data_IF_430133624705
#
_entry.id   IF_430133624705
#
_cell.length_a   1.000
_cell.length_b   1.000
_cell.length_c   1.000
_cell.angle_alpha   90.00
_cell.angle_beta   90.00
_cell.angle_gamma   90.00
#
_symmetry.space_group_name_H-M   'P 1'
#
loop_
_entity.id
_entity.type
_entity.pdbx_description
1 polymer ?
#
# COMPACT_ATOMS: atom_id res chain seq x y z
N UNK A 1 -8.90 42.79 15.20
CA UNK A 1 -9.01 41.66 14.10
C UNK A 1 -8.16 40.85 14.29
N UNK A 2 -8.28 39.49 14.64
CA UNK A 2 -7.23 38.75 14.81
C UNK A 2 -6.84 37.83 13.26
N UNK A 3 -5.42 37.30 13.09
CA UNK A 3 -5.16 36.36 12.10
C UNK A 3 -5.77 35.21 12.44
N UNK A 4 -6.43 34.82 11.25
CA UNK A 4 -7.26 33.46 11.40
C UNK A 4 -5.88 32.51 11.06
N UNK A 5 -5.62 31.81 12.69
CA UNK A 5 -4.16 30.67 12.78
C UNK A 5 -4.73 29.08 12.17
N UNK A 6 -3.99 29.05 11.13
CA UNK A 6 -4.03 27.71 9.98
C UNK A 6 -4.08 26.96 11.23
N UNK A 7 -5.36 26.32 10.77
CA UNK A 7 -6.22 24.95 11.34
C UNK A 7 -5.12 23.99 9.98
N UNK A 8 -4.39 23.66 10.44
CA UNK A 8 -3.65 22.36 9.63
C UNK A 8 -4.52 21.41 10.33
N UNK A 9 -5.31 20.83 9.45
CA UNK A 9 -5.89 19.42 9.38
C UNK A 9 -5.16 18.57 10.29
N UNK A 10 -5.18 18.13 12.00
CA UNK A 10 -4.36 17.00 12.24
C UNK A 10 -4.48 15.99 11.38
N UNK A 11 -3.21 15.26 11.40
CA UNK A 11 -3.62 13.76 10.67
C UNK A 11 -4.93 12.97 12.05
N UNK A 12 -5.53 12.55 11.38
CA UNK A 12 -6.77 11.51 12.03
C UNK A 12 -5.66 11.23 12.83
N UNK A 13 -5.67 11.16 14.21
CA UNK A 13 -5.17 10.55 15.37
C UNK A 13 -4.69 9.11 14.91
N UNK A 14 -3.91 8.23 15.44
CA UNK A 14 -3.91 7.04 14.79
C UNK A 14 -5.03 6.05 15.38
N UNK A 15 -6.08 5.83 15.02
CA UNK A 15 -7.10 5.03 14.98
C UNK A 15 -5.92 3.80 16.01
N UNK A 16 -6.32 3.12 16.90
CA UNK A 16 -5.92 2.08 17.43
C UNK A 16 -5.68 0.94 16.34
N UNK A 17 -5.06 0.84 15.15
CA UNK A 17 -4.72 -0.27 14.43
C UNK A 17 -3.70 -0.85 14.89
N UNK A 18 -3.71 -1.87 14.05
CA UNK A 18 -2.45 -2.65 14.25
C UNK A 18 -1.00 -2.08 13.92
N UNK A 19 -0.14 -2.32 15.47
CA UNK A 19 1.36 -1.48 14.51
C UNK A 19 1.67 -1.95 13.40
N UNK A 20 2.49 -0.90 12.60
CA UNK A 20 3.00 -1.52 11.06
C UNK A 20 3.34 -2.57 10.95
N UNK A 21 3.95 -3.32 12.22
CA UNK A 21 4.75 -4.76 12.02
C UNK A 21 3.58 -5.40 11.89
N UNK A 22 2.77 -5.39 12.90
CA UNK A 22 1.73 -6.22 12.72
C UNK A 22 0.98 -6.46 11.83
N UNK A 23 0.77 -5.04 11.11
CA UNK A 23 -0.45 -5.12 10.10
C UNK A 23 0.62 -5.77 8.80
N UNK A 24 1.51 -5.53 8.14
CA UNK A 24 2.43 -6.04 7.66
C UNK A 24 2.45 -7.59 7.44
N UNK A 25 2.82 -8.35 9.11
CA UNK A 25 2.91 -9.73 9.16
C UNK A 25 1.30 -9.86 9.06
N UNK A 26 0.49 -9.29 9.07
CA UNK A 26 -1.06 -9.66 8.74
C UNK A 26 -1.66 -9.95 7.24
N UNK A 27 -1.19 -8.98 6.34
CA UNK A 27 -0.88 -8.85 4.88
C UNK A 27 -0.17 -10.08 4.54
N UNK A 28 1.09 -10.95 5.03
CA UNK A 28 2.09 -11.86 4.74
C UNK A 28 1.24 -13.28 4.87
N UNK A 29 0.66 -13.03 5.97
CA UNK A 29 0.20 -14.58 6.66
C UNK A 29 -0.92 -14.66 5.55
N UNK A 30 -1.98 -13.46 5.31
CA UNK A 30 -3.50 -13.92 4.39
C UNK A 30 -2.81 -13.83 2.90
N UNK A 31 -1.71 -13.39 2.48
CA UNK A 31 -1.19 -13.75 0.75
C UNK A 31 -0.34 -15.37 0.84
N UNK A 32 -0.20 -15.67 2.12
CA UNK A 32 0.29 -17.20 2.55
C UNK A 32 -1.00 -17.95 2.05
N UNK A 33 -2.03 -18.10 3.05
CA UNK A 33 -3.08 -18.64 2.95
C UNK A 33 -3.82 -18.80 1.59
N UNK A 34 -3.64 -17.80 0.70
CA UNK A 34 -4.89 -17.60 -0.06
C UNK A 34 -3.34 -18.21 -1.41
N UNK A 35 -2.63 -18.51 -0.93
CA UNK A 35 -1.71 -18.87 -2.22
C UNK A 35 -1.62 -20.50 -1.71
N UNK A 36 -1.62 -21.08 -0.86
CA UNK A 36 -1.50 -22.47 0.45
C UNK A 36 -0.04 -22.25 0.27
N UNK A 37 0.68 -21.40 0.77
CA UNK A 37 1.88 -21.06 0.96
C UNK A 37 1.79 -21.81 2.56
N UNK A 38 2.85 -22.77 2.72
CA UNK A 38 3.47 -22.42 4.36
C UNK A 38 4.55 -22.48 4.58
N UNK A 39 5.21 -22.25 5.87
CA UNK A 39 5.94 -22.23 6.12
C UNK A 39 7.54 -23.26 5.81
N UNK A 40 6.49 -24.57 5.26
CA UNK A 40 7.49 -25.77 4.95
C UNK A 40 7.80 -25.37 3.51
N UNK A 41 6.74 -24.82 3.02
CA UNK A 41 7.33 -24.08 1.47
C UNK A 41 8.00 -23.07 1.72
N UNK A 42 8.25 -22.30 2.31
CA UNK A 42 9.31 -21.40 2.31
C UNK A 42 10.58 -21.49 2.86
N UNK A 43 10.66 -22.63 3.50
CA UNK A 43 11.98 -23.35 3.70
C UNK A 43 12.51 -24.18 2.66
N UNK A 44 11.37 -24.92 2.02
CA UNK A 44 12.13 -25.78 1.21
C UNK A 44 12.68 -24.78 -0.20
N UNK A 45 11.91 -23.55 -0.62
CA UNK A 45 12.25 -22.31 -1.26
C UNK A 45 14.04 -21.81 -1.05
N UNK A 46 14.15 -22.20 0.92
CA UNK A 46 15.43 -21.07 1.03
C UNK A 46 15.54 -19.59 1.44
N UNK A 47 13.91 -19.76 1.15
CA UNK A 47 13.58 -18.24 1.82
C UNK A 47 13.84 -18.37 3.27
N UNK A 48 13.45 -19.06 3.91
CA UNK A 48 13.82 -19.33 5.73
C UNK A 48 14.82 -20.13 6.22
N UNK A 49 15.09 -20.07 7.21
CA UNK A 49 15.77 -21.05 7.87
C UNK A 49 14.82 -22.21 8.56
N UNK A 50 15.43 -23.44 8.40
CA UNK A 50 14.77 -24.86 9.42
C UNK A 50 14.48 -24.39 10.65
N UNK A 51 15.32 -23.10 11.34
CA UNK A 51 15.35 -22.81 12.63
C UNK A 51 14.13 -22.01 13.14
N UNK A 52 13.77 -21.23 12.18
CA UNK A 52 12.58 -19.94 11.34
C UNK A 52 11.26 -20.96 11.61
N UNK A 53 11.10 -22.16 10.71
CA UNK A 53 10.45 -22.75 10.36
C UNK A 53 8.92 -22.84 11.35
N UNK A 54 9.76 -23.25 12.54
CA UNK A 54 8.30 -23.46 13.72
C UNK A 54 7.95 -22.36 14.55
N UNK A 55 8.87 -21.27 14.74
CA UNK A 55 8.14 -19.91 15.08
C UNK A 55 8.15 -19.12 13.98
N UNK A 56 7.93 -19.41 12.61
CA UNK A 56 7.61 -18.10 11.83
C UNK A 56 6.92 -17.17 11.52
N UNK A 57 5.79 -17.48 12.10
CA UNK A 57 4.42 -16.33 12.21
C UNK A 57 4.58 -15.10 13.69
N UNK A 58 5.63 -16.14 14.80
CA UNK A 58 5.38 -15.44 15.93
C UNK A 58 6.67 -14.33 15.96
N UNK A 59 7.72 -14.41 14.77
CA UNK A 59 8.63 -13.95 14.72
C UNK A 59 8.28 -12.87 13.78
N UNK A 60 7.34 -12.86 12.91
CA UNK A 60 6.76 -12.38 11.69
C UNK A 60 6.08 -11.13 12.48
N UNK A 61 5.31 -11.55 13.50
CA UNK A 61 4.04 -10.53 14.52
C UNK A 61 5.13 -9.95 15.18
N UNK A 62 5.96 -9.93 15.81
CA UNK A 62 7.18 -9.78 16.92
C UNK A 62 7.99 -8.62 16.32
N UNK A 63 8.04 -8.62 14.46
CA UNK A 63 9.37 -8.05 14.08
C UNK A 63 10.43 -8.53 14.02
N UNK A 64 10.90 -9.40 14.59
CA UNK A 64 12.00 -10.07 14.18
C UNK A 64 12.65 -10.91 13.01
N UNK A 65 12.11 -10.12 11.68
CA UNK A 65 13.10 -10.40 10.59
C UNK A 65 13.58 -9.26 10.08
N UNK A 66 15.14 -9.89 9.99
CA UNK A 66 16.00 -8.69 9.92
C UNK A 66 14.88 -8.14 8.16
N UNK A 67 15.77 -7.16 7.67
CA UNK A 67 15.10 -5.91 6.37
C UNK A 67 15.87 -7.23 4.99
N UNK A 68 16.33 -7.83 5.06
CA UNK A 68 16.91 -8.86 4.25
C UNK A 68 16.18 -9.70 3.87
N UNK A 69 15.55 -10.72 4.79
CA UNK A 69 14.56 -11.80 5.03
C UNK A 69 13.11 -11.26 4.63
N UNK A 70 12.71 -10.39 5.44
CA UNK A 70 11.35 -9.80 4.69
C UNK A 70 11.65 -9.24 3.31
N UNK A 71 12.56 -9.15 2.97
CA UNK A 71 12.32 -8.12 1.07
C UNK A 71 12.52 -9.61 0.32
N UNK A 72 13.09 -11.07 1.25
CA UNK A 72 13.25 -12.06 0.28
C UNK A 72 12.08 -12.63 0.18
N UNK A 73 11.53 -12.48 1.96
CA UNK A 73 9.72 -13.46 1.54
C UNK A 73 8.77 -12.47 0.98
N UNK A 74 8.92 -10.91 1.32
CA UNK A 74 8.19 -9.77 0.14
C UNK A 74 8.09 -10.36 -1.21
N UNK A 75 9.20 -10.70 -1.73
CA UNK A 75 10.10 -10.40 -3.06
C UNK A 75 9.25 -11.96 -3.98
N UNK A 76 9.12 -13.49 -2.72
CA UNK A 76 8.89 -14.31 -2.94
C UNK A 76 7.38 -14.79 -2.96
N UNK A 77 6.54 -14.25 -1.79
CA UNK A 77 5.40 -14.10 -2.16
C UNK A 77 4.93 -12.42 -3.12
N UNK A 78 5.78 -11.92 -3.65
CA UNK A 78 5.21 -10.95 -4.44
C UNK A 78 3.97 -10.38 -4.16
N UNK A 79 4.29 -9.65 -2.50
CA UNK A 79 3.81 -8.40 -2.25
C UNK A 79 4.41 -7.26 -2.14
N UNK A 80 3.51 -6.05 -2.60
CA UNK A 80 4.00 -4.41 -2.78
C UNK A 80 4.00 -4.27 -1.88
N UNK A 81 5.16 -3.88 -1.52
CA UNK A 81 5.77 -2.75 -0.49
C UNK A 81 5.19 -1.74 -0.03
N UNK A 82 4.57 -0.90 -1.62
CA UNK A 82 3.46 0.22 -1.25
C UNK A 82 2.42 0.66 -1.10
N UNK A 83 1.44 -0.62 -1.62
CA UNK A 83 0.53 -1.44 -1.58
C UNK A 83 0.28 -1.94 0.20
N UNK A 84 1.33 -2.46 0.55
CA UNK A 84 1.19 -2.84 1.74
C UNK A 84 1.41 -1.43 2.70
N UNK A 85 2.13 -0.71 2.18
CA UNK A 85 2.46 1.07 3.44
C UNK A 85 1.24 1.49 3.26
N UNK A 86 0.35 1.43 1.95
CA UNK A 86 -1.05 2.54 1.81
C UNK A 86 -1.77 1.53 2.70
N UNK A 87 -1.94 0.19 2.52
CA UNK A 87 -3.11 -0.65 3.18
C UNK A 87 -3.09 -0.41 5.06
N UNK A 88 -1.60 -0.48 5.24
CA UNK A 88 -1.69 -0.52 7.02
C UNK A 88 -1.42 1.28 7.29
N UNK A 89 -0.70 2.00 6.63
CA UNK A 89 -0.14 3.28 7.48
C UNK A 89 -1.18 4.35 7.17
N UNK A 90 -1.81 4.43 5.80
CA UNK A 90 -3.37 5.49 5.48
C UNK A 90 -4.32 5.31 5.54
N UNK A 91 -4.35 3.60 5.09
CA UNK A 91 -6.04 3.29 5.53
C UNK A 91 -6.30 3.05 6.97
N UNK A 92 -4.98 2.71 7.35
CA UNK A 92 -5.04 1.53 8.89
C UNK A 92 -5.59 0.43 9.27
N UNK A 93 -6.36 -0.30 7.78
CA UNK A 93 -6.71 -1.34 7.74
C UNK A 93 -5.87 -2.31 6.89
N UNK A 94 -5.24 -3.60 7.03
CA UNK A 94 -4.10 -4.69 6.77
C UNK A 94 -4.84 -5.72 5.58
N UNK A 95 -6.30 -5.71 5.71
CA UNK A 95 -7.29 -6.24 4.87
C UNK A 95 -7.51 -5.39 3.65
N UNK A 96 -7.80 -4.09 3.94
CA UNK A 96 -7.66 -3.55 2.69
C UNK A 96 -6.44 -3.72 1.39
N UNK A 97 -5.36 -4.20 1.99
CA UNK A 97 -4.30 -4.48 0.88
C UNK A 97 -5.12 -5.35 0.05
N UNK A 98 -5.67 -6.01 0.03
CA UNK A 98 -6.38 -6.78 -0.97
C UNK A 98 -7.33 -6.47 -2.15
N UNK A 99 -8.02 -5.24 -1.99
CA UNK A 99 -8.94 -4.45 -1.76
C UNK A 99 -8.54 -3.51 -3.52
N UNK A 100 -9.28 -3.58 -4.54
CA UNK A 100 -8.78 -3.13 -5.75
C UNK A 100 -8.50 -1.37 -6.10
N UNK A 101 -9.70 -1.08 -4.97
CA UNK A 101 -8.92 0.70 -5.08
C UNK A 101 -7.22 0.88 -4.07
N UNK A 102 -6.89 -0.12 -3.36
CA UNK A 102 -5.79 -0.12 -2.52
C UNK A 102 -4.60 -0.40 -3.82
N UNK A 103 -4.64 -1.14 -4.54
CA UNK A 103 -3.96 -1.53 -5.87
C UNK A 103 -3.79 -0.39 -6.64
N UNK A 104 -5.17 0.08 -7.12
CA UNK A 104 -5.43 1.44 -8.06
C UNK A 104 -4.23 2.34 -7.36
N UNK A 105 -4.66 2.85 -5.94
CA UNK A 105 -3.64 3.82 -5.71
C UNK A 105 -1.94 3.35 -5.61
N UNK A 106 -1.58 2.40 -5.29
CA UNK A 106 -0.16 1.70 -5.19
C UNK A 106 0.28 2.27 -6.55
N UNK A 107 -0.29 1.95 -7.85
CA UNK A 107 -0.13 2.49 -8.85
C UNK A 107 -0.05 3.73 -9.78
N UNK A 108 -0.92 4.10 -9.47
CA UNK A 108 -0.93 5.74 -9.05
C UNK A 108 -0.44 6.46 -8.15
N UNK A 109 0.54 6.06 -7.31
CA UNK A 109 1.73 6.67 -6.43
C UNK A 109 3.27 6.42 -7.20
N UNK A 110 3.29 5.38 -7.42
CA UNK A 110 4.45 4.88 -8.25
C UNK A 110 4.44 5.64 -9.70
N UNK A 111 3.69 5.81 -10.56
CA UNK A 111 3.41 6.56 -11.49
C UNK A 111 3.81 7.87 -11.69
N UNK A 112 3.09 8.58 -10.04
CA UNK A 112 2.85 10.10 -9.95
C UNK A 112 4.74 10.19 -9.27
N UNK A 113 5.29 9.11 -8.53
CA UNK A 113 6.61 9.48 -8.36
C UNK A 113 7.72 9.33 -9.40
N UNK A 114 7.40 8.43 -10.35
CA UNK A 114 7.89 8.48 -11.68
C UNK A 114 7.82 9.95 -12.16
N UNK A 115 6.68 10.41 -12.41
CA UNK A 115 6.56 11.61 -13.53
C UNK A 115 6.89 12.83 -12.79
N UNK A 116 6.86 13.10 -11.41
CA UNK A 116 7.54 14.19 -10.71
C UNK A 116 9.23 14.20 -10.35
N UNK A 117 9.76 12.88 -10.41
CA UNK A 117 11.25 12.55 -10.38
C UNK A 117 11.78 13.30 -12.05
N UNK A 118 10.99 13.36 -13.04
CA UNK A 118 11.17 13.62 -14.15
C UNK A 118 11.06 15.16 -14.48
N UNK A 119 9.91 15.89 -14.15
CA UNK A 119 9.81 17.43 -13.72
C UNK A 119 10.40 17.90 -12.71
N UNK A 120 11.03 17.58 -11.58
CA UNK A 120 12.14 18.02 -10.83
C UNK A 120 13.60 17.92 -11.42
N UNK A 121 14.12 16.87 -12.58
CA UNK A 121 15.57 16.88 -13.32
C UNK A 121 15.10 17.96 -14.34
N UNK A 122 13.88 18.45 -14.81
CA UNK A 122 13.32 19.43 -15.43
C UNK A 122 13.27 21.30 -15.03
N UNK A 123 13.74 21.12 -13.72
CA UNK A 123 14.01 22.34 -13.23
C UNK A 123 14.92 22.73 -12.03
N UNK A 124 16.38 21.82 -12.92
CA UNK A 124 17.72 22.35 -11.98
C UNK A 124 17.43 21.93 -10.95
N UNK A 125 16.64 21.09 -10.27
CA UNK A 125 16.56 20.83 -8.58
C UNK A 125 15.74 21.72 -7.81
N UNK A 126 15.38 22.92 -8.07
CA UNK A 126 14.43 23.93 -7.91
C UNK A 126 13.26 23.61 -7.93
N UNK A 127 12.97 23.37 -6.68
CA UNK A 127 11.12 22.13 -6.59
C UNK A 127 10.77 22.41 -5.42
N UNK A 128 9.32 23.62 -5.04
CA UNK A 128 8.83 23.85 -4.28
C UNK A 128 7.35 22.83 -3.96
N UNK A 129 7.44 22.70 -2.63
CA UNK A 129 6.46 22.61 -2.05
C UNK A 129 4.86 22.79 -2.58
N UNK A 130 4.36 21.89 -3.20
CA UNK A 130 2.45 22.29 -3.27
C UNK A 130 1.63 22.53 -2.12
N UNK A 131 1.08 23.51 -1.86
CA UNK A 131 -0.31 23.59 -0.70
C UNK A 131 -0.69 22.53 -0.74
N UNK A 132 -1.18 21.99 0.59
CA UNK A 132 -1.60 20.86 0.88
C UNK A 132 -3.46 20.66 0.31
N UNK A 133 -4.33 21.80 0.62
CA UNK A 133 -5.77 22.30 -0.02
C UNK A 133 -4.98 21.78 -1.67
N UNK A 134 -4.08 22.24 -2.17
CA UNK A 134 -4.61 22.46 -3.74
C UNK A 134 -4.14 20.35 -4.14
N UNK A 135 -3.44 19.76 -3.16
CA UNK A 135 -2.92 17.96 -2.98
C UNK A 135 -4.45 17.84 -2.83
N UNK A 136 -4.98 18.34 -1.95
CA UNK A 136 -6.79 17.79 -1.40
C UNK A 136 -7.50 18.14 -3.20
N UNK A 137 -7.30 18.63 -3.74
CA UNK A 137 -8.40 19.24 -5.05
C UNK A 137 -7.94 17.80 -5.91
N UNK A 138 -6.99 18.06 -6.52
CA UNK A 138 -6.29 17.10 -7.31
C UNK A 138 -6.51 15.86 -6.84
N UNK A 139 -6.43 15.41 -5.33
CA UNK A 139 -6.69 13.65 -5.04
C UNK A 139 -8.45 13.69 -5.26
N UNK A 140 -9.25 14.90 -5.35
CA UNK A 140 -10.60 14.60 -5.55
C UNK A 140 -10.89 14.17 -6.90
N UNK A 141 -10.04 15.42 -7.89
CA UNK A 141 -10.53 15.05 -8.72
C UNK A 141 -9.82 13.57 -9.39
N UNK A 142 -8.96 13.06 -9.80
CA UNK A 142 -8.04 12.35 -9.81
C UNK A 142 -8.99 10.73 -9.16
N UNK A 143 -9.79 11.19 -7.69
CA UNK A 143 -10.58 9.85 -7.39
C UNK A 143 -11.80 10.13 -8.24
N UNK A 144 -12.54 11.31 -8.56
CA UNK A 144 -13.95 11.38 -9.43
C UNK A 144 -13.45 10.84 -10.88
N UNK A 145 -12.46 10.88 -11.52
CA UNK A 145 -11.84 9.87 -12.56
C UNK A 145 -12.21 8.80 -12.90
N UNK A 146 -11.07 8.45 -11.73
CA UNK A 146 -11.26 6.78 -11.06
C UNK A 146 -12.28 6.17 -10.82
N UNK A 147 -13.12 6.76 -10.14
CA UNK A 147 -14.90 6.17 -10.09
C UNK A 147 -15.50 6.15 -11.53
N UNK A 148 -15.63 7.36 -12.38
CA UNK A 148 -16.07 7.49 -13.78
C UNK A 148 -15.56 6.11 -14.52
N UNK A 149 -14.31 6.09 -14.57
CA UNK A 149 -13.57 4.86 -15.21
C UNK A 149 -14.35 3.53 -14.94
N UNK A 150 -14.34 3.48 -13.56
CA UNK A 150 -14.81 2.17 -12.78
C UNK A 150 -16.11 2.01 -13.33
N UNK A 151 -17.03 2.90 -13.24
CA UNK A 151 -18.66 2.82 -13.47
C UNK A 151 -18.78 2.56 -15.03
N UNK A 152 -17.54 2.94 -16.59
CA UNK A 152 -17.72 2.77 -17.44
C UNK A 152 -17.16 1.21 -17.81
N UNK A 153 -16.45 1.03 -17.26
CA UNK A 153 -15.84 -0.65 -17.11
C UNK A 153 -17.04 -1.57 -16.95
N UNK A 154 -18.07 -1.32 -15.48
CA UNK A 154 -19.12 -2.55 -14.80
C UNK A 154 -20.04 -2.50 -15.91
N UNK A 155 -20.33 -1.04 -16.14
CA UNK A 155 -21.09 -0.59 -17.38
C UNK A 155 -20.61 -1.61 -19.00
N UNK A 156 -20.14 -1.27 -19.60
CA UNK A 156 -19.72 -2.07 -20.92
C UNK A 156 -19.35 -3.61 -20.87
N UNK A 157 -19.38 -4.25 -19.18
CA UNK A 157 -19.10 -5.35 -18.77
C UNK A 157 -20.70 -6.07 -18.58
N UNK A 158 -21.36 -5.08 -18.39
CA UNK A 158 -22.92 -5.63 -18.40
C UNK A 158 -23.79 -5.38 -19.63
N UNK A 159 -23.02 -4.56 -20.58
CA UNK A 159 -23.82 -4.63 -22.02
C UNK A 159 -23.18 -5.93 -22.58
N UNK A 160 -22.35 -6.29 -22.37
CA UNK A 160 -21.70 -7.08 -23.27
C UNK A 160 -22.40 -8.85 -22.63
N UNK A 161 -22.40 -8.80 -21.41
CA UNK A 161 -23.41 -10.02 -21.23
C UNK A 161 -25.05 -10.28 -21.14
N UNK A 162 -25.63 -9.09 -22.04
CA UNK A 162 -26.81 -9.17 -22.66
C UNK A 162 -27.11 -9.31 -23.56
N UNK A 163 -25.94 -9.07 -24.81
CA UNK A 163 -26.32 -9.22 -26.01
C UNK A 163 -24.95 -10.73 -26.67
#
# INVERSE_FOLDING_TARGET
MQPAEDRVAAFPKPCEGPSLTRGHAQIIRAVMERRDITPQILHDAGIIRERFRRHFFQRLEAGQLTVVELHRLSAYLSVDPLRSLIAVSLMNEPAAYFDAITETVSFYTAELCISLSNAISSCEGEFETMNRNLCRAHADKISSDIKRHHENIVKSRRDQFWN
#
